data_IF_015002511000
#
_entry.id   IF_015002511000
#
_cell.length_a   1.000
_cell.length_b   1.000
_cell.length_c   1.000
_cell.angle_alpha   90.00
_cell.angle_beta   90.00
_cell.angle_gamma   90.00
#
_symmetry.space_group_name_H-M   'P 1'
#
loop_
_entity.id
_entity.type
_entity.pdbx_description
1 polymer ?
#
# COMPACT_ATOMS: atom_id res chain seq x y z
N UNK A 1 9.68 -58.96 13.76
CA UNK A 1 10.59 -58.05 12.95
C UNK A 1 11.53 -57.55 13.71
N UNK A 2 12.65 -57.41 12.77
CA UNK A 2 13.95 -57.46 13.24
C UNK A 2 14.27 -56.37 13.62
N UNK A 3 15.31 -55.67 14.31
CA UNK A 3 16.01 -54.91 14.72
C UNK A 3 16.28 -53.34 13.95
N UNK A 4 16.92 -54.03 12.65
CA UNK A 4 17.15 -53.10 11.84
C UNK A 4 16.38 -53.24 10.34
N UNK A 5 15.08 -53.71 10.49
CA UNK A 5 13.58 -53.27 9.55
C UNK A 5 13.15 -52.10 10.13
N UNK A 6 13.15 -52.13 11.80
CA UNK A 6 12.48 -51.24 12.35
C UNK A 6 13.16 -49.81 12.41
N UNK A 7 14.32 -50.15 12.32
CA UNK A 7 15.50 -48.84 11.81
C UNK A 7 15.60 -47.87 10.74
N UNK A 8 15.18 -48.74 9.71
CA UNK A 8 14.95 -49.04 8.28
C UNK A 8 13.71 -47.89 7.50
N UNK A 9 12.93 -48.70 8.53
CA UNK A 9 11.34 -48.08 8.33
C UNK A 9 11.25 -46.22 8.93
N UNK A 10 11.91 -46.24 9.79
CA UNK A 10 11.89 -44.95 10.42
C UNK A 10 12.69 -44.02 9.86
N UNK A 11 13.88 -44.27 9.08
CA UNK A 11 14.91 -43.69 8.25
C UNK A 11 14.04 -43.38 6.65
N UNK A 12 12.86 -44.27 6.55
CA UNK A 12 12.95 -43.52 5.57
C UNK A 12 11.08 -42.85 5.50
N UNK A 13 10.84 -42.89 6.60
CA UNK A 13 9.72 -41.44 7.16
C UNK A 13 10.69 -40.38 7.28
N UNK A 14 11.37 -40.25 7.33
CA UNK A 14 12.39 -38.60 7.93
C UNK A 14 12.54 -38.00 6.50
N UNK A 15 12.67 -38.40 5.45
CA UNK A 15 13.00 -37.64 4.16
C UNK A 15 11.42 -37.34 3.47
N UNK A 16 10.73 -36.94 3.75
CA UNK A 16 9.73 -36.33 2.80
C UNK A 16 9.80 -34.87 3.51
N UNK A 17 10.51 -34.09 3.36
CA UNK A 17 10.60 -32.95 3.41
C UNK A 17 9.59 -32.16 2.35
N UNK A 18 8.48 -31.92 2.54
CA UNK A 18 7.63 -31.16 1.59
C UNK A 18 7.90 -30.14 1.60
N UNK A 19 8.71 -29.26 0.07
CA UNK A 19 9.03 -27.99 -0.06
C UNK A 19 7.52 -27.17 0.30
N UNK A 20 7.26 -26.47 1.26
CA UNK A 20 6.73 -25.13 1.42
C UNK A 20 6.82 -24.24 0.25
N UNK A 21 6.12 -24.76 -1.03
CA UNK A 21 5.86 -23.33 -1.93
C UNK A 21 5.43 -22.20 -0.93
N UNK A 22 6.36 -21.08 -1.00
CA UNK A 22 5.97 -20.11 -0.41
C UNK A 22 5.18 -19.46 -1.80
N UNK A 23 3.73 -18.95 -1.23
CA UNK A 23 2.78 -18.12 -2.31
C UNK A 23 3.47 -17.21 -2.31
N UNK A 24 4.64 -17.03 -3.50
CA UNK A 24 4.85 -15.87 -4.58
C UNK A 24 3.92 -15.22 -4.69
N UNK A 25 3.67 -14.13 -4.00
CA UNK A 25 2.93 -13.21 -4.19
C UNK A 25 3.52 -12.40 -5.16
N UNK A 26 2.86 -12.08 -6.44
CA UNK A 26 3.04 -10.86 -7.37
C UNK A 26 3.65 -9.98 -6.89
N UNK A 27 5.27 -9.72 -6.65
CA UNK A 27 5.69 -8.45 -6.46
C UNK A 27 5.08 -7.32 -6.80
N UNK A 28 3.96 -6.77 -5.86
CA UNK A 28 3.63 -5.75 -6.15
C UNK A 28 4.64 -3.96 -5.76
N UNK A 29 6.00 -4.86 -5.13
CA UNK A 29 7.11 -3.91 -5.22
C UNK A 29 8.36 -4.57 -5.54
N UNK A 30 8.98 -3.60 -6.33
CA UNK A 30 10.73 -3.83 -6.69
C UNK A 30 11.54 -2.79 -6.44
N UNK A 31 12.45 -3.66 -5.85
CA UNK A 31 13.92 -2.45 -6.10
C UNK A 31 14.71 -2.11 -7.28
N UNK A 32 13.87 -2.40 -8.56
CA UNK A 32 14.54 -2.27 -9.78
C UNK A 32 13.57 -1.02 -10.44
N UNK A 33 14.42 0.15 -11.06
CA UNK A 33 13.07 1.33 -11.42
C UNK A 33 12.91 0.43 -12.65
N UNK A 34 11.55 0.42 -12.89
CA UNK A 34 10.80 0.85 -13.88
C UNK A 34 9.91 1.94 -14.24
N UNK A 35 9.99 1.81 -15.61
CA UNK A 35 9.39 3.25 -16.28
C UNK A 35 8.13 3.44 -16.03
N UNK A 36 7.03 2.13 -15.32
CA UNK A 36 5.68 2.72 -15.04
C UNK A 36 5.06 2.51 -13.74
N UNK A 37 6.32 2.31 -12.75
CA UNK A 37 6.31 1.66 -11.05
C UNK A 37 6.37 3.48 -10.67
N UNK A 38 5.59 3.23 -9.76
CA UNK A 38 5.07 4.70 -8.97
C UNK A 38 6.83 4.72 -7.53
N UNK A 39 7.62 5.70 -7.83
CA UNK A 39 8.62 5.71 -6.56
C UNK A 39 8.07 5.97 -4.86
N UNK A 40 7.79 5.08 -4.10
CA UNK A 40 7.99 4.97 -2.63
C UNK A 40 9.16 5.66 -2.25
N UNK A 41 10.03 5.24 -2.47
CA UNK A 41 11.31 5.78 -1.38
C UNK A 41 12.71 6.24 -3.17
N UNK A 42 13.39 7.31 -2.77
CA UNK A 42 14.25 7.29 -3.94
C UNK A 42 15.39 8.28 -2.75
N UNK A 43 17.08 7.95 -2.96
CA UNK A 43 17.87 7.99 -1.87
C UNK A 43 17.68 8.61 -0.59
N UNK A 44 17.20 7.23 -0.38
CA UNK A 44 16.47 7.24 1.31
C UNK A 44 15.32 8.66 1.92
N UNK A 45 15.09 9.10 0.53
CA UNK A 45 14.05 9.93 0.86
C UNK A 45 12.48 9.51 0.75
N UNK A 46 11.67 9.43 1.71
CA UNK A 46 9.87 8.95 1.26
C UNK A 46 9.20 9.87 0.34
N UNK A 47 8.68 8.94 -0.43
CA UNK A 47 7.50 10.19 -1.20
C UNK A 47 6.61 10.75 -0.19
N UNK A 48 6.68 11.81 -0.18
CA UNK A 48 5.31 12.54 1.12
C UNK A 48 3.64 11.71 0.57
N UNK A 49 3.70 12.31 1.60
CA UNK A 49 1.88 11.78 1.78
C UNK A 49 0.72 12.94 2.22
N UNK A 50 -0.23 12.95 1.52
CA UNK A 50 -1.44 13.85 1.20
C UNK A 50 -2.23 13.24 1.93
N UNK A 51 -2.83 14.09 2.59
CA UNK A 51 -4.11 13.64 3.37
C UNK A 51 -5.21 14.65 3.23
N UNK A 52 -6.64 14.41 3.75
CA UNK A 52 -7.31 15.43 3.78
C UNK A 52 -7.07 15.47 5.53
N UNK A 53 -7.07 16.35 6.06
CA UNK A 53 -6.65 16.62 7.79
C UNK A 53 -7.95 16.95 8.23
N UNK A 54 -9.66 17.00 7.45
CA UNK A 54 -10.84 16.44 7.46
C UNK A 54 -11.56 15.80 7.45
N UNK A 55 -10.68 14.30 7.20
CA UNK A 55 -11.27 13.51 6.72
C UNK A 55 -10.91 12.56 8.21
N UNK A 56 -11.55 11.30 8.09
CA UNK A 56 -11.82 10.52 10.04
C UNK A 56 -10.47 10.57 10.58
N UNK A 57 -10.23 10.52 11.83
CA UNK A 57 -9.71 10.34 12.54
C UNK A 57 -8.96 9.06 12.86
N UNK A 58 -9.15 8.23 12.22
CA UNK A 58 -8.89 6.56 11.98
C UNK A 58 -7.89 6.62 11.12
N UNK A 59 -8.09 7.42 10.01
CA UNK A 59 -7.30 7.16 8.87
C UNK A 59 -5.99 8.42 9.02
N UNK A 60 -6.16 9.21 9.91
CA UNK A 60 -5.04 10.05 10.24
C UNK A 60 -3.97 9.70 11.13
N UNK A 61 -4.89 8.67 12.27
CA UNK A 61 -3.69 7.68 12.39
C UNK A 61 -2.82 6.80 11.69
N UNK A 62 -3.23 5.72 10.66
CA UNK A 62 -3.10 4.70 9.75
C UNK A 62 -2.12 5.85 8.84
N UNK A 63 -2.13 7.16 8.39
CA UNK A 63 -1.34 7.80 7.66
C UNK A 63 0.05 8.19 8.68
N UNK A 64 -0.04 9.01 9.72
CA UNK A 64 0.86 9.01 10.55
C UNK A 64 1.75 7.76 10.96
N UNK A 65 1.18 6.13 10.99
CA UNK A 65 1.75 5.10 10.93
C UNK A 65 2.51 4.64 9.83
N UNK A 66 1.86 5.33 8.74
CA UNK A 66 2.79 4.61 7.69
C UNK A 66 4.13 5.77 7.31
N UNK A 67 4.03 7.10 7.69
CA UNK A 67 5.08 7.95 7.74
C UNK A 67 5.87 7.61 8.63
N UNK A 68 5.92 6.96 9.61
CA UNK A 68 6.44 6.29 10.87
C UNK A 68 7.49 4.90 10.22
N UNK A 69 7.13 4.26 9.65
CA UNK A 69 7.60 2.96 8.58
C UNK A 69 8.04 3.03 7.99
N UNK A 70 7.97 4.43 7.07
CA UNK A 70 8.20 4.45 6.32
C UNK A 70 10.22 5.41 6.82
N UNK A 71 9.91 5.82 8.09
CA UNK A 71 11.36 5.51 8.88
C UNK A 71 12.29 4.78 9.18
N UNK A 72 11.41 3.68 10.08
CA UNK A 72 11.78 2.78 10.04
C UNK A 72 12.43 1.55 9.25
N UNK A 73 12.31 2.27 7.87
CA UNK A 73 13.04 1.08 6.94
C UNK A 73 13.73 2.14 6.50
N UNK A 74 13.88 3.17 6.10
CA UNK A 74 14.57 4.21 5.02
C UNK A 74 15.50 4.84 6.32
N UNK A 75 15.01 5.17 7.38
CA UNK A 75 15.79 6.19 8.55
C UNK A 75 15.28 6.89 8.63
N UNK A 76 14.65 7.90 7.41
CA UNK A 76 14.07 8.81 7.26
C UNK A 76 12.32 9.09 7.34
N UNK A 77 11.67 9.87 7.85
CA UNK A 77 10.20 9.69 8.39
C UNK A 77 9.62 10.66 6.50
N UNK A 78 8.57 9.77 6.02
CA UNK A 78 7.69 10.52 5.26
C UNK A 78 6.93 12.32 5.44
N UNK A 79 7.47 13.06 4.88
CA UNK A 79 6.13 14.35 5.24
C UNK A 79 5.07 14.10 4.98
N UNK A 80 4.05 14.27 5.79
CA UNK A 80 2.62 14.43 5.56
C UNK A 80 2.05 15.49 5.28
N UNK A 81 1.31 15.80 4.22
CA UNK A 81 1.17 16.75 3.50
C UNK A 81 -0.32 17.14 3.72
N UNK A 82 -0.83 18.26 3.96
CA UNK A 82 -2.26 18.81 4.15
C UNK A 82 -3.40 19.32 2.77
N UNK A 83 -1.52 19.55 1.72
CA UNK A 83 -1.95 20.42 0.44
C UNK A 83 -1.09 19.91 -0.55
N UNK A 84 -1.53 19.62 -1.46
CA UNK A 84 -0.93 19.43 -2.92
C UNK A 84 0.59 20.57 -3.06
N UNK A 85 1.72 20.41 -2.67
CA UNK A 85 2.81 21.24 -3.01
C UNK A 85 3.95 20.32 -3.47
N UNK A 86 3.57 19.09 -4.05
CA UNK A 86 5.15 18.40 -4.68
C UNK A 86 4.51 17.55 -5.47
N UNK A 87 5.56 18.04 -6.50
CA UNK A 87 4.89 17.12 -7.58
C UNK A 87 4.94 15.71 -7.91
N UNK A 88 4.87 14.93 -6.90
CA UNK A 88 4.42 13.52 -6.48
C UNK A 88 4.15 13.29 -5.08
N UNK A 89 3.38 12.78 -4.88
CA UNK A 89 3.20 12.17 -3.47
C UNK A 89 2.12 10.74 -3.04
N UNK A 90 1.87 10.00 -2.17
CA UNK A 90 0.99 8.92 -2.02
C UNK A 90 -0.26 9.92 -1.68
N UNK A 91 -1.28 9.93 -1.87
CA UNK A 91 -2.84 10.31 -1.51
C UNK A 91 -3.55 9.23 -1.11
N UNK A 92 -3.91 9.62 0.45
CA UNK A 92 -4.27 8.58 1.07
C UNK A 92 -5.84 9.42 1.40
N UNK A 93 -6.96 8.32 1.80
CA UNK A 93 -8.49 8.97 2.09
C UNK A 93 -9.75 7.95 1.82
N UNK A 94 -10.83 8.44 2.48
CA UNK A 94 -11.65 7.99 2.25
C UNK A 94 -12.56 8.75 0.78
N UNK A 95 -13.71 7.66 0.67
CA UNK A 95 -14.70 8.54 -0.27
C UNK A 95 -14.96 9.91 -0.18
N UNK A 96 -15.25 10.43 1.53
CA UNK A 96 -15.36 11.46 1.91
C UNK A 96 -14.52 12.38 1.53
N UNK A 97 -13.32 12.01 1.61
CA UNK A 97 -11.37 13.25 1.19
C UNK A 97 -12.04 13.88 0.44
N UNK A 98 -11.74 15.38 0.33
CA UNK A 98 -11.73 16.49 -0.54
C UNK A 98 -11.14 16.21 -2.07
N UNK A 99 -9.83 15.75 -1.24
CA UNK A 99 -9.12 15.43 -2.53
C UNK A 99 -9.54 14.37 -3.43
N UNK A 100 -10.00 13.19 -2.63
CA UNK A 100 -10.70 11.96 -3.80
C UNK A 100 -11.90 12.25 -4.41
N UNK A 101 -12.89 13.00 -3.82
CA UNK A 101 -14.05 13.78 -4.80
C UNK A 101 -13.26 14.77 -5.94
N UNK A 102 -12.44 15.42 -5.66
CA UNK A 102 -11.60 16.34 -6.36
C UNK A 102 -11.16 15.71 -7.71
N UNK A 103 -10.66 14.20 -7.63
CA UNK A 103 -10.11 13.62 -8.33
C UNK A 103 -11.48 12.31 -9.36
N UNK A 104 -12.51 12.23 -9.04
CA UNK A 104 -13.32 11.66 -9.16
C UNK A 104 -14.53 12.72 -9.75
N UNK A 105 -14.62 13.65 -9.13
CA UNK A 105 -15.28 14.93 -9.99
C UNK A 105 -14.78 15.53 -11.63
N UNK A 106 -12.79 15.60 -11.56
CA UNK A 106 -12.35 15.91 -12.96
C UNK A 106 -11.95 14.37 -13.57
N UNK A 107 -13.14 13.45 -13.39
CA UNK A 107 -12.65 11.76 -14.33
C UNK A 107 -11.39 11.52 -14.17
N UNK A 108 -10.37 11.79 -12.79
CA UNK A 108 -8.98 11.47 -12.99
C UNK A 108 -9.12 10.49 -12.02
N UNK A 109 -10.34 9.68 -11.38
CA UNK A 109 -10.43 8.75 -10.69
C UNK A 109 -11.46 7.87 -10.40
N UNK A 110 -11.72 6.63 -11.03
CA UNK A 110 -12.88 5.33 -11.25
C UNK A 110 -13.11 4.91 -9.28
N UNK A 111 -14.26 5.23 -8.71
CA UNK A 111 -14.52 4.42 -7.90
C UNK A 111 -15.64 3.87 -7.69
N UNK A 112 -16.70 3.97 -8.38
CA UNK A 112 -17.42 3.01 -8.77
C UNK A 112 -17.56 1.39 -8.19
N UNK A 113 -16.53 1.08 -7.97
CA UNK A 113 -16.48 -0.62 -7.47
C UNK A 113 -16.06 -0.16 -5.94
N UNK A 114 -16.28 0.78 -5.26
CA UNK A 114 -15.75 1.14 -3.84
C UNK A 114 -17.21 1.55 -3.25
N UNK A 115 -18.37 1.98 -3.92
CA UNK A 115 -19.66 2.75 -3.68
C UNK A 115 -20.25 1.70 -3.63
N UNK A 116 -21.07 2.18 -2.31
CA UNK A 116 -22.12 1.04 -1.21
C UNK A 116 -21.56 0.10 -1.04
N UNK A 117 -19.88 -0.28 -0.96
CA UNK A 117 -19.15 -1.20 -0.51
C UNK A 117 -18.75 -0.85 0.96
N UNK A 118 -18.59 -1.78 1.91
CA UNK A 118 -17.73 -1.74 3.31
C UNK A 118 -16.55 -2.44 3.18
N UNK A 119 -15.58 -1.69 3.93
CA UNK A 119 -14.47 -2.44 4.14
C UNK A 119 -13.14 -2.73 2.71
N UNK A 120 -13.62 -1.98 1.90
CA UNK A 120 -12.97 -2.28 0.74
C UNK A 120 -11.46 -1.12 0.42
N UNK A 121 -10.91 -1.41 -0.20
CA UNK A 121 -10.43 -0.11 -1.25
C UNK A 121 -9.75 -0.16 -2.37
N UNK A 122 -9.20 0.88 -3.14
CA UNK A 122 -8.53 0.73 -4.19
C UNK A 122 -6.88 1.42 -4.07
N UNK A 123 -6.01 0.97 -4.66
CA UNK A 123 -4.62 0.91 -5.10
C UNK A 123 -4.28 1.46 -6.26
N UNK A 124 -4.09 2.58 -6.57
CA UNK A 124 -3.41 2.93 -8.24
C UNK A 124 -2.89 4.23 -8.26
N UNK A 125 -2.52 4.22 -9.22
CA UNK A 125 -1.57 5.43 -9.44
C UNK A 125 -2.67 5.76 -10.92
N UNK A 126 -2.51 7.67 -10.45
CA UNK A 126 -3.08 8.82 -11.16
C UNK A 126 -1.86 9.68 -11.55
N UNK A 127 -2.07 9.86 -12.68
CA UNK A 127 -1.26 11.05 -13.81
C UNK A 127 -1.77 12.12 -13.70
N UNK A 128 -1.05 13.11 -13.48
CA UNK A 128 -1.53 14.84 -13.30
C UNK A 128 -2.77 15.01 -12.34
N UNK A 129 -3.27 14.18 -11.17
CA UNK A 129 -3.90 14.51 -10.27
C UNK A 129 -4.44 16.00 -10.08
N UNK A 130 -3.24 16.60 -9.83
CA UNK A 130 -4.07 17.87 -9.80
C UNK A 130 -3.16 18.82 -10.58
N UNK A 131 -3.08 20.30 -10.68
CA UNK A 131 -2.75 21.08 -11.40
C UNK A 131 -0.78 21.26 -10.67
N UNK A 132 0.19 21.21 -11.48
CA UNK A 132 1.68 21.17 -11.49
C UNK A 132 1.99 19.62 -10.61
N UNK A 133 1.48 18.41 -10.35
CA UNK A 133 1.48 17.59 -9.77
C UNK A 133 1.46 16.22 -11.06
N UNK A 134 2.56 15.28 -11.38
CA UNK A 134 2.98 14.70 -12.22
C UNK A 134 2.17 13.09 -12.18
N UNK A 135 2.34 12.75 -10.23
CA UNK A 135 1.38 11.48 -10.40
C UNK A 135 1.31 11.47 -8.40
N UNK A 136 0.43 10.90 -8.71
CA UNK A 136 0.11 10.04 -6.99
C UNK A 136 -0.31 8.56 -7.18
N UNK A 137 0.21 7.92 -6.12
CA UNK A 137 -0.43 6.69 -5.45
C UNK A 137 -1.45 7.21 -4.55
N UNK A 138 -2.94 6.81 -5.38
CA UNK A 138 -3.84 6.66 -4.51
C UNK A 138 -4.10 5.87 -3.90
N UNK A 139 -4.52 5.88 -2.26
CA UNK A 139 -4.73 4.63 -1.80
C UNK A 139 -6.52 4.73 -1.11
N UNK A 140 -7.53 4.62 -1.89
CA UNK A 140 -8.93 5.32 -1.57
C UNK A 140 -9.54 4.04 -1.05
N UNK A 141 -10.07 4.20 0.43
CA UNK A 141 -11.28 3.50 0.34
C UNK A 141 -12.59 3.74 0.64
N UNK A 142 -14.02 2.61 0.76
CA UNK A 142 -15.20 2.58 0.36
C UNK A 142 -15.44 3.56 1.94
N UNK A 143 -15.31 3.34 3.17
CA UNK A 143 -15.02 3.59 4.05
C UNK A 143 -13.65 3.89 4.65
N UNK A 144 -13.97 4.71 6.27
CA UNK A 144 -12.97 4.54 7.39
C UNK A 144 -11.75 3.42 7.57
N UNK A 145 -12.28 2.04 7.65
CA UNK A 145 -11.99 0.70 7.60
C UNK A 145 -11.45 0.34 6.56
N UNK A 146 -12.17 0.37 5.26
CA UNK A 146 -11.04 0.13 3.95
C UNK A 146 -10.21 0.81 3.73
N UNK A 147 -10.09 2.34 4.06
CA UNK A 147 -9.37 3.32 3.56
C UNK A 147 -7.61 2.99 4.63
N UNK A 148 -7.97 2.11 5.71
CA UNK A 148 -6.99 1.82 7.21
C UNK A 148 -6.44 0.86 6.61
N UNK A 149 -7.02 -0.51 5.91
CA UNK A 149 -6.84 -1.32 5.19
C UNK A 149 -5.56 -1.49 3.92
N UNK A 150 -6.43 -0.49 3.31
CA UNK A 150 -5.52 -0.45 2.16
C UNK A 150 -4.41 0.59 2.33
N UNK A 151 -3.45 1.18 3.48
CA UNK A 151 -2.70 2.13 3.86
C UNK A 151 -1.61 0.77 4.44
N UNK A 152 -2.57 0.08 5.44
CA UNK A 152 -1.53 -1.14 5.66
C UNK A 152 -1.04 -2.53 4.77
#
# INVERSE_FOLDING_TARGET
MNRKQLLLLCALWMSIAFPVLAIDHPGITTNTLRSEAFTLLQDAKPTPILMDAADQKGINIAVTNLAEDFRRVSGTQAEVLSTPRTNRFILVGSLESKYIQQLVKNDKLDVKMLQGKNEQYLITCVKQPFEDVEEALVIVGSDRRGTIYGTY
#
